data_IF_671443902645
#
_entry.id   IF_671443902645
#
_cell.length_a   1.000
_cell.length_b   1.000
_cell.length_c   1.000
_cell.angle_alpha   90.00
_cell.angle_beta   90.00
_cell.angle_gamma   90.00
#
_symmetry.space_group_name_H-M   'P 1'
#
loop_
_entity.id
_entity.type
_entity.pdbx_description
1 polymer ?
#
# COMPACT_ATOMS: atom_id res chain seq x y z
N UNK A 1 -4.10 13.81 -5.57
CA UNK A 1 -5.01 12.59 -4.37
C UNK A 1 -6.14 12.14 -4.64
N UNK A 2 -6.39 10.78 -4.84
CA UNK A 2 -7.48 10.03 -4.49
C UNK A 2 -8.37 10.05 -3.83
N UNK A 3 -9.71 10.17 -4.26
CA UNK A 3 -10.56 10.31 -3.04
C UNK A 3 -11.08 8.77 -3.02
N UNK A 4 -11.27 8.82 -1.68
CA UNK A 4 -12.11 7.36 -0.86
C UNK A 4 -13.12 7.19 -1.32
N UNK A 5 -13.36 5.85 -2.32
CA UNK A 5 -14.74 5.82 -2.43
C UNK A 5 -15.03 4.49 -1.52
N UNK A 6 -16.43 4.31 -1.15
CA UNK A 6 -16.89 3.17 -0.23
C UNK A 6 -16.28 1.54 -0.70
N UNK A 7 -15.95 1.37 -2.44
CA UNK A 7 -15.20 0.24 -2.38
C UNK A 7 -13.34 0.25 -1.90
N UNK A 8 -13.01 0.87 -1.83
CA UNK A 8 -11.42 1.92 -1.10
C UNK A 8 -11.98 1.58 -0.01
N UNK A 9 -12.66 1.94 0.80
CA UNK A 9 -12.99 1.65 2.09
C UNK A 9 -13.45 0.13 2.62
N UNK A 10 -14.14 -0.55 2.11
CA UNK A 10 -14.20 -2.00 1.76
C UNK A 10 -13.14 -2.33 1.71
N UNK A 11 -12.40 -2.10 0.80
CA UNK A 11 -11.06 -3.20 0.46
C UNK A 11 -9.93 -2.71 1.58
N UNK A 12 -9.76 -1.78 2.02
CA UNK A 12 -9.69 -1.68 2.82
C UNK A 12 -9.64 -1.91 4.27
N UNK A 13 -10.38 -1.88 4.58
CA UNK A 13 -10.69 -2.95 5.58
C UNK A 13 -10.60 -4.42 5.37
N UNK A 14 -10.62 -4.98 4.32
CA UNK A 14 -10.56 -6.21 4.37
C UNK A 14 -8.87 -6.19 4.51
N UNK A 15 -8.31 -5.76 3.83
CA UNK A 15 -6.63 -5.59 3.70
C UNK A 15 -6.25 -5.80 5.17
N UNK A 16 -6.64 -4.87 5.77
CA UNK A 16 -6.53 -4.43 7.85
C UNK A 16 -6.57 -5.58 8.10
N UNK A 17 -7.52 -6.26 8.03
CA UNK A 17 -8.05 -7.47 8.77
C UNK A 17 -7.04 -8.88 8.39
N UNK A 18 -6.92 -8.70 7.02
CA UNK A 18 -5.77 -9.97 6.58
C UNK A 18 -4.15 -9.60 6.88
N UNK A 19 -4.03 -8.50 6.95
CA UNK A 19 -2.21 -8.26 6.89
C UNK A 19 -2.46 -7.66 8.25
N UNK A 20 -3.41 -7.03 9.23
CA UNK A 20 -3.04 -6.64 10.41
C UNK A 20 -2.06 -5.12 9.79
N UNK A 21 -2.68 -4.08 8.91
CA UNK A 21 -1.76 -2.99 8.69
C UNK A 21 -2.45 -2.17 9.37
N UNK A 22 -2.32 -0.46 9.39
CA UNK A 22 -2.97 0.27 10.58
C UNK A 22 -3.72 1.35 9.11
N UNK A 23 -5.38 1.44 9.61
CA UNK A 23 -6.27 2.14 8.91
C UNK A 23 -5.43 2.63 7.68
N UNK A 24 -4.67 3.80 7.59
CA UNK A 24 -4.29 5.07 6.59
C UNK A 24 -3.55 3.84 5.81
N UNK A 25 -2.75 3.32 6.02
CA UNK A 25 -1.72 2.39 5.03
C UNK A 25 -2.91 1.75 3.93
N UNK A 26 -3.96 0.83 5.06
CA UNK A 26 -4.83 0.31 4.35
C UNK A 26 -5.57 0.95 3.07
N UNK A 27 -5.62 1.92 3.34
CA UNK A 27 -6.61 3.35 2.66
C UNK A 27 -6.08 3.05 1.36
N UNK A 28 -4.45 4.21 1.39
CA UNK A 28 -3.63 4.19 0.41
C UNK A 28 -3.06 3.45 -0.37
N UNK A 29 -3.31 2.00 0.26
CA UNK A 29 -2.66 0.63 -0.56
C UNK A 29 -3.84 0.05 -1.25
N UNK A 30 -5.13 0.20 -1.29
CA UNK A 30 -6.24 0.33 -1.48
C UNK A 30 -6.99 1.31 -2.85
N UNK A 31 -6.75 2.38 -2.55
CA UNK A 31 -6.49 3.47 -3.75
C UNK A 31 -5.58 3.11 -4.75
N UNK A 32 -4.28 2.69 -4.38
CA UNK A 32 -3.31 2.64 -4.98
C UNK A 32 -3.75 0.94 -6.28
N UNK A 33 -4.05 0.25 -5.50
CA UNK A 33 -4.96 -0.67 -6.33
C UNK A 33 -5.86 -0.73 -7.30
N UNK A 34 -7.08 0.19 -6.61
CA UNK A 34 -8.30 0.82 -7.42
C UNK A 34 -7.44 1.73 -8.73
N UNK A 35 -6.65 1.76 -8.64
CA UNK A 35 -5.83 2.89 -9.66
C UNK A 35 -4.93 2.08 -10.72
N UNK A 36 -4.92 0.68 -10.64
CA UNK A 36 -4.50 -0.23 -11.14
C UNK A 36 -2.79 -0.29 -10.87
N UNK A 37 -2.49 0.33 -9.73
CA UNK A 37 -0.99 0.41 -9.31
C UNK A 37 -0.26 -1.30 -9.49
N UNK A 38 0.99 -1.13 -9.31
CA UNK A 38 1.32 -2.87 -9.62
C UNK A 38 2.85 -2.33 -8.47
N UNK A 39 2.92 -1.27 -7.90
CA UNK A 39 4.05 -0.74 -6.73
C UNK A 39 3.84 -0.14 -5.99
N UNK A 40 3.99 0.04 -4.54
CA UNK A 40 3.61 0.83 -3.33
C UNK A 40 4.83 1.23 -2.79
N UNK A 41 5.19 2.76 -3.15
CA UNK A 41 6.65 2.75 -2.73
C UNK A 41 5.98 3.36 -0.85
N UNK A 42 7.18 3.07 -0.30
CA UNK A 42 6.65 3.39 0.93
C UNK A 42 8.85 3.84 2.19
N UNK A 43 8.30 4.70 3.20
CA UNK A 43 9.32 4.57 3.54
C UNK A 43 9.42 3.98 5.16
N UNK A 44 8.38 3.44 4.98
CA UNK A 44 7.86 2.61 6.79
C UNK A 44 7.88 0.84 6.25
N UNK A 45 9.30 0.04 6.04
CA UNK A 45 9.84 -0.93 6.54
C UNK A 45 9.15 -2.18 7.24
N UNK A 46 8.23 -1.76 8.21
CA UNK A 46 7.07 -2.42 8.65
C UNK A 46 5.96 -2.88 7.73
N UNK A 47 5.51 -2.54 6.64
CA UNK A 47 4.35 -2.91 5.81
C UNK A 47 4.51 -4.28 5.51
N UNK A 48 3.90 -4.98 5.78
CA UNK A 48 3.97 -6.40 5.38
C UNK A 48 3.70 -6.43 3.70
N UNK A 49 4.30 -7.46 3.17
CA UNK A 49 4.00 -8.39 1.45
C UNK A 49 2.36 -8.40 1.49
N UNK A 50 2.24 -7.93 0.55
CA UNK A 50 0.79 -7.82 0.44
C UNK A 50 0.77 -8.46 -1.36
N UNK A 51 0.19 -9.58 -1.59
CA UNK A 51 0.17 -10.79 -2.73
C UNK A 51 -0.55 -9.73 -4.43
N UNK A 52 -0.57 -8.47 -4.14
CA UNK A 52 -1.96 -8.16 -5.12
C UNK A 52 -0.95 -6.89 -5.86
N UNK A 53 0.53 -6.37 -4.92
CA UNK A 53 1.14 -5.04 -4.99
C UNK A 53 2.53 -5.30 -4.31
N UNK A 54 3.49 -4.98 -5.44
CA UNK A 54 4.79 -4.91 -4.62
C UNK A 54 5.00 -3.41 -3.43
N UNK A 55 5.27 -4.25 -2.52
CA UNK A 55 5.87 -2.64 -1.50
C UNK A 55 7.41 -2.33 -1.97
N UNK A 56 7.92 -1.38 -2.53
CA UNK A 56 9.20 -1.11 -1.93
C UNK A 56 9.40 0.07 -1.19
N UNK A 57 10.38 0.12 -0.35
CA UNK A 57 11.28 0.75 0.22
C UNK A 57 12.06 1.64 -0.37
N UNK A 58 11.87 2.91 -0.24
CA UNK A 58 12.36 3.89 -0.76
C UNK A 58 13.83 3.86 -0.22
N UNK A 59 14.43 3.18 1.09
CA UNK A 59 15.35 3.76 1.09
C UNK A 59 16.37 2.24 0.73
N UNK A 60 15.39 1.54 0.42
CA UNK A 60 16.73 0.37 -0.70
C UNK A 60 16.70 0.84 -2.45
N UNK A 61 15.73 1.47 -2.54
CA UNK A 61 16.08 2.33 -4.12
C UNK A 61 17.53 3.38 -4.04
N UNK A 62 17.19 4.21 -3.08
CA UNK A 62 18.57 5.43 -3.26
C UNK A 62 19.45 4.98 -3.07
N UNK A 63 19.88 3.48 -2.25
CA UNK A 63 21.40 2.99 -2.14
C UNK A 63 21.76 2.15 -3.41
N UNK A 64 20.67 2.20 -4.35
CA UNK A 64 21.37 1.39 -5.75
C UNK A 64 21.77 2.77 -6.90
N UNK A 65 21.78 3.79 -6.23
CA UNK A 65 22.07 5.22 -7.32
C UNK A 65 23.73 5.87 -6.74
N UNK A 66 24.36 5.01 -6.83
CA UNK A 66 25.85 4.66 -6.31
C UNK A 66 26.57 4.49 -7.18
#
# INVERSE_FOLDING_TARGET
MLEVSSAIAEQAAQLRSVHNIRTPDAIQISAALDAGATHFFTNDIRLPDIPSIQILSIQSIASGWG
#
